data_IF_019908388051
#
_entry.id   IF_019908388051
#
_cell.length_a   1.000
_cell.length_b   1.000
_cell.length_c   1.000
_cell.angle_alpha   90.00
_cell.angle_beta   90.00
_cell.angle_gamma   90.00
#
_symmetry.space_group_name_H-M   'P 1'
#
loop_
_entity.id
_entity.type
_entity.pdbx_description
1 polymer ?
#
# COMPACT_ATOMS: atom_id res chain seq x y z
N UNK A 1 31.08 -24.84 -10.70
CA UNK A 1 30.68 -23.54 -10.97
C UNK A 1 30.24 -23.50 -8.99
N UNK A 2 31.01 -22.24 -8.92
CA UNK A 2 30.78 -21.38 -7.45
C UNK A 2 29.72 -20.53 -7.87
N UNK A 3 29.01 -20.70 -7.25
CA UNK A 3 27.42 -20.09 -7.81
C UNK A 3 27.80 -18.64 -6.85
N UNK A 4 28.04 -17.84 -7.70
CA UNK A 4 28.57 -16.20 -7.00
C UNK A 4 27.20 -15.64 -6.69
N UNK A 5 26.63 -15.33 -5.74
CA UNK A 5 25.28 -14.80 -5.39
C UNK A 5 25.80 -13.50 -6.31
N UNK A 6 24.41 -12.98 -7.43
CA UNK A 6 24.68 -12.00 -8.18
C UNK A 6 23.43 -10.96 -7.83
N UNK A 7 22.72 -11.35 -6.85
CA UNK A 7 21.60 -10.77 -6.29
C UNK A 7 21.01 -11.23 -4.89
N UNK A 8 20.71 -10.40 -4.05
CA UNK A 8 20.36 -9.96 -2.72
C UNK A 8 19.06 -10.96 -3.06
N UNK A 9 18.07 -9.97 -3.68
CA UNK A 9 16.23 -11.07 -3.98
C UNK A 9 16.68 -12.66 -4.34
N UNK A 10 17.75 -13.11 -4.12
CA UNK A 10 17.95 -15.08 -4.23
C UNK A 10 18.49 -15.66 -2.87
N UNK A 11 18.11 -14.70 -1.82
CA UNK A 11 18.05 -14.93 -0.12
C UNK A 11 17.05 -15.14 0.15
N UNK A 12 16.30 -16.23 0.53
CA UNK A 12 15.52 -16.39 1.99
C UNK A 12 15.69 -16.59 2.85
N UNK A 13 14.97 -16.23 3.93
CA UNK A 13 14.98 -16.19 5.78
C UNK A 13 13.54 -16.77 6.21
N UNK A 14 13.67 -18.11 6.57
CA UNK A 14 12.47 -18.95 7.00
C UNK A 14 12.11 -18.66 8.15
N UNK A 15 11.37 -18.76 9.12
CA UNK A 15 11.29 -18.19 10.48
C UNK A 15 9.74 -18.90 10.69
N UNK A 16 10.16 -19.96 11.64
CA UNK A 16 8.58 -19.91 12.17
C UNK A 16 7.34 -18.94 12.41
N UNK A 17 7.92 -17.48 12.63
CA UNK A 17 6.90 -16.99 13.05
C UNK A 17 7.61 -15.27 12.73
N UNK A 18 7.43 -14.46 11.51
CA UNK A 18 7.64 -13.72 11.03
C UNK A 18 7.00 -12.16 11.89
N UNK A 19 6.34 -12.59 12.71
CA UNK A 19 5.94 -11.65 13.58
C UNK A 19 7.18 -11.90 15.32
N UNK A 20 8.32 -12.79 15.35
CA UNK A 20 9.17 -12.31 15.84
C UNK A 20 9.81 -11.26 16.23
N UNK A 21 9.82 -10.15 17.36
CA UNK A 21 10.93 -10.07 17.63
C UNK A 21 11.94 -10.39 17.05
N UNK A 22 12.60 -10.79 17.18
CA UNK A 22 14.10 -10.97 16.25
C UNK A 22 14.04 -11.09 15.17
N UNK A 23 13.36 -11.24 14.51
CA UNK A 23 13.41 -11.06 13.13
C UNK A 23 12.87 -9.82 12.70
N UNK A 24 11.98 -8.73 13.34
CA UNK A 24 12.08 -6.94 12.41
C UNK A 24 13.77 -6.63 12.75
N UNK A 25 14.25 -7.25 14.07
CA UNK A 25 15.34 -6.70 14.27
C UNK A 25 16.70 -6.83 12.83
N UNK A 26 16.27 -8.50 12.60
CA UNK A 26 16.93 -8.73 11.74
C UNK A 26 16.74 -7.45 10.54
N UNK A 27 15.21 -7.68 10.14
CA UNK A 27 14.93 -6.83 8.64
C UNK A 27 15.16 -5.34 9.11
N UNK A 28 15.32 -4.83 9.96
CA UNK A 28 15.45 -3.50 10.56
C UNK A 28 16.92 -3.20 10.31
N UNK A 29 17.94 -3.84 10.73
CA UNK A 29 19.36 -4.71 10.61
C UNK A 29 19.69 -4.40 8.61
N UNK A 30 18.94 -5.52 7.92
CA UNK A 30 19.27 -5.49 6.32
C UNK A 30 18.47 -4.28 5.89
N UNK A 31 17.73 -3.58 6.23
CA UNK A 31 17.06 -2.52 5.28
C UNK A 31 18.07 -0.90 5.88
N UNK A 32 18.53 -0.81 7.32
CA UNK A 32 19.68 0.21 7.22
C UNK A 32 21.23 -0.12 6.50
N UNK A 33 21.07 -1.18 6.13
CA UNK A 33 22.41 -1.79 5.19
C UNK A 33 22.09 -1.61 3.91
N UNK A 34 21.29 -0.77 2.71
CA UNK A 34 20.11 -1.14 2.13
C UNK A 34 20.27 -2.46 1.18
N UNK A 35 19.97 -3.23 1.89
CA UNK A 35 19.71 -4.76 1.92
C UNK A 35 18.04 -4.73 1.76
N UNK A 36 17.71 -4.67 1.32
CA UNK A 36 16.07 -4.48 1.17
C UNK A 36 15.32 -5.66 1.23
N UNK A 37 14.50 -5.98 1.86
CA UNK A 37 13.82 -7.08 2.78
C UNK A 37 12.47 -7.29 2.07
N UNK A 38 11.75 -8.25 1.39
CA UNK A 38 10.61 -8.24 1.23
C UNK A 38 9.49 -9.54 2.54
N UNK A 39 8.91 -8.96 3.37
CA UNK A 39 7.91 -9.66 4.15
C UNK A 39 6.25 -9.26 3.97
N UNK A 40 5.37 -10.21 3.09
CA UNK A 40 4.62 -9.92 2.69
C UNK A 40 3.34 -9.99 3.71
N UNK A 41 3.51 -10.79 4.50
CA UNK A 41 2.86 -11.39 5.92
C UNK A 41 3.37 -10.72 7.45
N UNK A 42 3.79 -9.74 7.46
CA UNK A 42 4.80 -9.12 8.52
C UNK A 42 4.28 -7.51 8.64
N UNK A 43 3.63 -7.43 9.90
CA UNK A 43 3.40 -6.15 10.26
C UNK A 43 4.18 -4.69 9.47
N UNK A 44 5.68 -4.90 9.33
CA UNK A 44 6.01 -4.55 7.83
C UNK A 44 5.27 -4.06 6.69
N UNK A 45 4.51 -5.50 6.08
CA UNK A 45 3.93 -4.71 4.89
C UNK A 45 3.17 -3.56 5.15
N UNK A 46 2.36 -3.29 5.71
CA UNK A 46 1.34 -2.45 6.09
C UNK A 46 2.23 -0.87 6.35
N UNK A 47 3.56 -0.81 6.55
CA UNK A 47 4.01 -0.08 7.00
C UNK A 47 4.62 0.70 5.48
N UNK A 48 4.72 -0.43 4.75
CA UNK A 48 5.20 0.16 2.99
C UNK A 48 4.58 1.33 2.62
N UNK A 49 5.35 2.27 2.07
CA UNK A 49 4.55 3.71 1.82
C UNK A 49 3.67 3.55 0.31
N UNK A 50 3.93 2.31 -0.38
CA UNK A 50 2.85 2.31 -1.51
C UNK A 50 1.85 1.69 -1.07
N UNK A 51 2.08 0.62 0.18
CA UNK A 51 0.66 0.30 0.69
C UNK A 51 -0.26 0.95 1.38
N UNK A 52 0.25 1.98 2.15
CA UNK A 52 -0.23 2.99 3.10
C UNK A 52 -1.05 3.88 1.85
N UNK A 53 -0.12 4.61 1.11
CA UNK A 53 -0.27 5.28 -0.13
C UNK A 53 -2.03 4.74 -0.70
N UNK A 54 -1.82 3.63 -1.52
CA UNK A 54 -3.33 3.36 -1.56
C UNK A 54 -4.44 2.80 -0.36
N UNK A 55 -3.79 2.78 0.49
CA UNK A 55 -4.97 2.54 1.70
C UNK A 55 -5.76 4.02 1.66
N UNK A 56 -4.83 4.98 1.76
CA UNK A 56 -5.08 6.06 1.81
C UNK A 56 -5.71 6.74 0.98
N UNK A 57 -5.50 6.47 -0.57
CA UNK A 57 -7.07 7.23 -1.62
C UNK A 57 -7.34 6.58 -1.95
N UNK A 58 -7.53 4.80 -1.40
CA UNK A 58 -9.16 4.18 -1.41
C UNK A 58 -9.97 4.82 -0.56
N UNK A 59 -10.03 5.23 0.77
CA UNK A 59 -10.14 6.06 1.62
C UNK A 59 -10.93 7.19 1.23
N UNK A 60 -9.51 7.98 0.41
CA UNK A 60 -10.10 9.31 -0.17
C UNK A 60 -11.24 9.42 -1.06
N UNK A 61 -11.54 8.06 -1.74
CA UNK A 61 -12.78 7.71 -2.52
C UNK A 61 -14.08 7.81 -2.14
N UNK A 62 -14.32 7.60 -0.41
CA UNK A 62 -15.20 7.43 0.08
C UNK A 62 -15.20 8.21 1.44
N UNK A 63 -15.81 9.74 0.91
CA UNK A 63 -15.93 10.72 2.35
C UNK A 63 -16.84 10.38 3.36
N UNK A 64 -17.78 9.70 3.41
CA UNK A 64 -19.10 8.99 4.51
C UNK A 64 -17.69 8.13 5.69
N UNK A 65 -16.33 7.38 4.96
CA UNK A 65 -16.26 6.84 5.98
C UNK A 65 -15.15 7.29 6.87
N UNK A 66 -14.69 8.36 6.10
CA UNK A 66 -13.82 9.25 6.68
C UNK A 66 -14.45 10.64 7.31
N UNK A 67 -15.23 10.48 7.50
CA UNK A 67 -16.35 11.03 8.20
C UNK A 67 -17.11 10.41 9.59
N UNK A 68 -17.78 9.06 9.37
CA UNK A 68 -17.57 7.69 10.18
C UNK A 68 -16.36 7.61 11.03
N UNK A 69 -15.28 7.63 10.34
CA UNK A 69 -13.90 7.50 11.33
C UNK A 69 -13.77 8.46 12.48
N UNK A 70 -13.94 9.91 11.59
CA UNK A 70 -13.73 10.95 12.38
C UNK A 70 -14.89 11.29 13.49
N UNK A 71 -15.62 10.94 13.57
CA UNK A 71 -17.00 10.96 14.83
C UNK A 71 -16.85 9.74 15.55
N UNK A 72 -16.00 8.82 15.53
CA UNK A 72 -15.71 7.51 16.15
C UNK A 72 -16.96 6.46 15.57
N UNK A 73 -17.85 6.70 14.53
CA UNK A 73 -18.72 6.26 14.32
C UNK A 73 -18.53 4.52 14.31
N UNK A 74 -17.00 3.93 13.95
CA UNK A 74 -16.74 2.38 14.18
C UNK A 74 -16.12 1.93 15.02
N UNK A 75 -17.23 1.64 15.85
CA UNK A 75 -16.56 1.18 17.47
C UNK A 75 -16.09 -0.27 17.48
N UNK A 76 -15.88 -0.80 16.83
CA UNK A 76 -14.95 -1.88 16.52
C UNK A 76 -13.44 -1.36 16.10
N UNK A 77 -12.97 -0.42 15.51
CA UNK A 77 -11.89 -0.51 15.45
C UNK A 77 -11.10 -0.22 17.21
N UNK A 78 -10.06 -0.37 16.97
CA UNK A 78 -9.20 -0.29 18.41
C UNK A 78 -8.37 0.88 17.32
N UNK A 79 -7.68 1.87 18.72
CA UNK A 79 -7.28 2.96 18.34
C UNK A 79 -6.06 2.91 17.61
N UNK A 80 -5.52 1.70 17.46
CA UNK A 80 -3.80 1.55 16.62
C UNK A 80 -4.46 2.19 15.08
N UNK A 81 -6.10 0.73 14.91
CA UNK A 81 -6.27 0.98 13.32
C UNK A 81 -6.48 2.63 13.19
N UNK A 82 -7.59 3.13 13.52
CA UNK A 82 -7.69 4.36 13.63
C UNK A 82 -6.48 5.51 12.88
N UNK A 83 -5.59 5.45 14.07
CA UNK A 83 -3.83 6.14 13.70
C UNK A 83 -3.72 5.77 12.72
N UNK A 84 -3.47 4.27 12.40
CA UNK A 84 -3.30 4.06 11.14
C UNK A 84 -3.79 4.60 10.15
N UNK A 85 -5.17 4.61 9.95
CA UNK A 85 -6.07 4.65 8.44
C UNK A 85 -5.66 6.62 8.85
N UNK A 86 -5.59 7.39 9.42
CA UNK A 86 -5.61 8.23 9.55
C UNK A 86 -3.89 8.67 8.87
N UNK A 87 -2.75 8.53 9.39
CA UNK A 87 -1.53 8.50 8.76
C UNK A 87 -1.76 7.97 7.24
N UNK A 88 -2.58 7.19 6.93
CA UNK A 88 -2.92 6.87 5.15
C UNK A 88 -3.26 7.72 4.48
N UNK A 89 -4.39 8.44 5.21
CA UNK A 89 -5.14 9.44 4.71
C UNK A 89 -4.32 11.05 4.61
N UNK A 90 -3.39 10.95 5.37
CA UNK A 90 -2.61 12.36 5.47
C UNK A 90 -1.45 12.15 4.33
N UNK A 91 -0.91 11.03 4.43
CA UNK A 91 0.18 10.69 3.18
C UNK A 91 -0.65 10.98 1.51
N UNK A 92 -1.64 10.09 1.37
CA UNK A 92 -2.45 9.86 0.23
C UNK A 92 -2.42 12.20 0.34
N UNK A 93 -3.13 12.38 0.58
CA UNK A 93 -3.18 14.30 0.77
C UNK A 93 -1.84 14.63 0.16
N UNK A 94 -0.98 14.49 1.07
CA UNK A 94 0.34 15.07 0.60
C UNK A 94 0.64 14.35 -0.44
N UNK A 95 0.44 13.11 -1.06
CA UNK A 95 1.21 12.74 -2.12
C UNK A 95 0.11 13.18 -3.57
N UNK A 96 -1.00 13.54 -3.17
CA UNK A 96 -1.95 14.43 -4.09
C UNK A 96 -1.85 15.96 -4.35
N UNK A 97 -0.85 16.72 -3.39
CA UNK A 97 -0.87 17.85 -3.97
C UNK A 97 0.33 18.05 -5.09
N UNK A 98 1.19 16.78 -5.21
CA UNK A 98 2.40 17.05 -6.18
C UNK A 98 1.66 17.34 -7.75
N UNK A 99 2.26 17.84 -8.38
CA UNK A 99 1.60 18.46 -9.43
C UNK A 99 1.45 16.94 -10.55
N UNK A 100 2.38 16.50 -10.81
CA UNK A 100 2.48 14.75 -11.62
C UNK A 100 1.22 14.26 -11.36
N UNK A 101 0.75 14.11 -9.55
CA UNK A 101 -0.28 13.16 -9.45
C UNK A 101 -1.66 13.88 -9.64
N UNK A 102 -1.93 15.09 -10.52
CA UNK A 102 -2.87 15.94 -10.57
C UNK A 102 -4.15 14.95 -11.81
N UNK A 103 -4.30 14.13 -12.22
CA UNK A 103 -4.88 13.74 -12.70
C UNK A 103 -5.44 12.05 -11.62
N UNK A 104 -4.43 11.46 -10.91
CA UNK A 104 -5.17 10.82 -10.08
C UNK A 104 -5.69 11.96 -8.96
N UNK A 105 -5.37 13.01 -8.69
CA UNK A 105 -6.15 13.64 -7.76
C UNK A 105 -7.63 14.21 -8.47
N UNK A 106 -8.06 14.61 -9.41
CA UNK A 106 -9.21 14.72 -9.89
C UNK A 106 -10.14 13.50 -9.85
N UNK A 107 -9.49 12.05 -10.29
CA UNK A 107 -10.52 10.83 -10.16
C UNK A 107 -10.63 10.52 -8.93
N UNK A 108 -9.68 11.09 -8.27
CA UNK A 108 -10.28 10.65 -6.28
C UNK A 108 -11.06 11.25 -6.00
N UNK A 109 -11.03 13.02 -6.37
CA UNK A 109 -12.26 13.91 -6.06
C UNK A 109 -13.39 13.50 -7.05
N UNK A 110 -13.60 13.19 -7.75
CA UNK A 110 -14.52 12.63 -8.83
C UNK A 110 -15.66 11.49 -8.13
N UNK A 111 -15.00 10.55 -8.03
CA UNK A 111 -15.28 9.10 -7.31
C UNK A 111 -15.68 9.62 -6.13
N UNK A 112 -15.39 10.31 -5.33
CA UNK A 112 -15.41 10.80 -3.70
C UNK A 112 -17.12 11.55 -4.17
N UNK A 113 -17.14 12.36 -4.73
CA UNK A 113 -18.44 12.72 -5.09
C UNK A 113 -19.95 12.44 -5.71
N UNK A 114 -19.31 10.90 -6.13
CA UNK A 114 -20.23 10.16 -6.51
C UNK A 114 -20.66 9.52 -5.82
N UNK A 115 -19.68 8.60 -4.57
CA UNK A 115 -20.03 7.89 -3.18
C UNK A 115 -20.57 8.45 -2.61
N UNK A 116 -20.36 9.80 -2.13
CA UNK A 116 -21.58 10.57 -1.39
C UNK A 116 -23.27 10.02 -1.52
N UNK A 117 -23.31 9.86 -2.72
CA UNK A 117 -24.85 9.39 -2.82
C UNK A 117 -25.24 8.37 -2.51
N UNK A 118 -24.00 7.19 -2.61
CA UNK A 118 -24.06 5.56 -2.23
C UNK A 118 -24.85 5.53 -0.82
N UNK A 119 -25.80 4.96 -0.57
CA UNK A 119 -26.68 4.59 0.18
C UNK A 119 -26.97 2.98 0.78
N UNK A 120 -25.81 2.39 1.68
CA UNK A 120 -25.81 1.29 2.04
C UNK A 120 -24.59 0.57 1.42
N UNK A 121 -24.29 -0.75 2.58
CA UNK A 121 -23.27 -1.92 1.69
C UNK A 121 -23.61 -2.61 0.40
N UNK A 122 -23.56 -2.16 -0.59
CA UNK A 122 -23.62 -2.54 -2.02
C UNK A 122 -22.72 -3.33 -2.28
N UNK A 123 -22.78 -3.96 -2.83
CA UNK A 123 -21.44 -5.51 -3.43
C UNK A 123 -20.85 -4.55 -4.63
N UNK A 124 -19.86 -3.68 -3.67
CA UNK A 124 -19.09 -2.56 -4.81
C UNK A 124 -17.58 -3.22 -4.88
N UNK A 125 -17.28 -3.69 -6.45
CA UNK A 125 -16.19 -3.61 -6.42
C UNK A 125 -15.04 -3.27 -6.46
N UNK A 126 -14.45 -3.16 -5.11
CA UNK A 126 -13.16 -2.81 -4.38
C UNK A 126 -12.12 -2.81 -5.62
N UNK A 127 -12.11 -4.26 -5.62
CA UNK A 127 -10.40 -4.72 -7.06
C UNK A 127 -10.72 -4.09 -7.96
N UNK A 128 -11.83 -3.82 -8.50
CA UNK A 128 -12.04 -3.01 -10.13
C UNK A 128 -11.23 -1.48 -9.69
N UNK A 129 -11.57 -0.92 -8.50
CA UNK A 129 -11.10 0.68 -8.37
C UNK A 129 -9.97 0.79 -7.76
N UNK A 130 -9.23 -0.63 -7.62
CA UNK A 130 -8.01 -0.52 -7.06
C UNK A 130 -7.34 -0.64 -8.60
N UNK A 131 -7.92 -1.51 -9.82
CA UNK A 131 -6.71 -1.65 -11.09
C UNK A 131 -6.90 -0.46 -11.40
N UNK A 132 -7.84 0.56 -11.78
CA UNK A 132 -8.10 1.81 -12.20
C UNK A 132 -7.06 2.44 -10.89
N UNK A 133 -7.23 2.49 -9.87
CA UNK A 133 -5.76 3.31 -9.42
C UNK A 133 -4.31 3.36 -9.78
N UNK A 134 -4.05 1.77 -10.24
CA UNK A 134 -3.22 1.82 -10.41
C UNK A 134 -2.51 2.00 -11.81
N UNK A 135 -3.53 2.82 -12.54
CA UNK A 135 -3.23 3.40 -14.00
C UNK A 135 -2.44 4.77 -13.76
N UNK A 136 -2.65 4.89 -12.49
CA UNK A 136 -1.87 6.57 -12.33
C UNK A 136 -0.73 6.78 -11.73
N UNK A 137 0.02 7.59 -11.98
CA UNK A 137 1.02 7.89 -11.09
C UNK A 137 0.61 8.47 -10.08
N UNK A 138 1.26 8.11 -8.20
CA UNK A 138 2.72 7.24 -8.99
C UNK A 138 2.35 5.97 -8.53
N UNK A 139 1.19 4.91 -9.14
CA UNK A 139 1.31 3.42 -9.15
C UNK A 139 1.91 3.48 -10.40
N UNK A 140 1.50 3.96 -11.32
CA UNK A 140 2.14 3.50 -12.60
C UNK A 140 3.45 2.83 -12.77
N UNK A 141 4.04 4.18 -12.27
CA UNK A 141 5.72 4.27 -12.32
C UNK A 141 6.16 3.19 -11.58
N UNK A 142 5.72 2.58 -9.71
CA UNK A 142 6.14 1.79 -9.32
C UNK A 142 5.84 0.51 -10.10
N UNK A 143 4.96 -0.14 -11.07
CA UNK A 143 4.43 -1.06 -11.15
C UNK A 143 5.25 -1.47 -12.97
N UNK A 144 5.82 0.02 -13.42
CA UNK A 144 6.18 -0.23 -14.72
C UNK A 144 7.87 -0.67 -14.51
N UNK A 145 8.00 -2.15 -14.45
CA UNK A 145 9.61 -2.94 -14.20
C UNK A 145 10.32 -3.44 -15.34
N UNK A 146 11.15 -2.03 -15.34
CA UNK A 146 12.03 -1.97 -16.82
C UNK A 146 13.06 -3.48 -16.96
N UNK A 147 13.48 -4.31 -17.23
CA UNK A 147 14.13 -5.27 -17.09
C UNK A 147 15.21 -5.22 -17.83
N UNK A 148 15.22 -4.10 -18.60
CA UNK A 148 16.62 -3.65 -19.09
C UNK A 148 17.91 -2.72 -18.71
N UNK A 149 16.72 -2.30 -17.49
CA UNK A 149 17.52 -1.24 -16.81
C UNK A 149 18.22 -2.08 -15.22
N UNK A 150 19.35 -2.44 -15.07
CA UNK A 150 19.99 -2.96 -13.77
C UNK A 150 19.53 -3.23 -12.50
N UNK A 151 19.94 -3.15 -11.68
CA UNK A 151 18.56 -3.92 -10.07
C UNK A 151 17.83 -2.84 -10.05
N UNK A 152 16.89 -2.79 -10.48
CA UNK A 152 15.02 -2.27 -10.49
C UNK A 152 14.60 -2.65 -9.24
N UNK A 153 14.62 -1.91 -8.10
CA UNK A 153 13.50 -1.79 -6.81
C UNK A 153 11.99 -2.98 -7.03
N UNK A 154 12.26 -3.88 -7.57
CA UNK A 154 10.74 -4.75 -7.48
C UNK A 154 9.90 -4.94 -6.50
N UNK A 155 10.18 -4.18 -5.22
CA UNK A 155 9.59 -4.06 -4.05
C UNK A 155 7.87 -3.73 -4.26
N UNK A 156 7.93 -2.33 -4.66
CA UNK A 156 6.63 -1.61 -4.59
C UNK A 156 5.63 -2.72 -5.59
N UNK A 157 6.33 -2.85 -6.63
CA UNK A 157 5.32 -3.78 -7.86
C UNK A 157 5.01 -4.64 -6.82
N UNK A 158 5.60 -5.52 -6.05
CA UNK A 158 5.36 -6.94 -5.48
C UNK A 158 4.38 -6.24 -4.30
N UNK A 159 4.59 -5.54 -3.66
CA UNK A 159 3.69 -4.95 -2.58
C UNK A 159 2.52 -4.69 -2.72
N UNK A 160 2.56 -4.38 -4.01
CA UNK A 160 0.84 -3.63 -4.65
C UNK A 160 0.15 -5.40 -4.96
N UNK A 161 0.66 -5.91 -6.12
CA UNK A 161 0.04 -7.42 -6.50
C UNK A 161 -0.32 -7.83 -5.20
N UNK A 162 0.21 -8.04 -4.12
CA UNK A 162 -0.22 -8.63 -2.87
C UNK A 162 -1.05 -8.04 -2.32
N UNK A 163 -1.01 -6.65 -2.15
CA UNK A 163 -2.30 -5.79 -1.62
C UNK A 163 -3.73 -6.12 -2.58
N UNK A 164 -3.54 -6.46 -4.05
CA UNK A 164 -4.54 -6.63 -4.77
C UNK A 164 -5.08 -7.97 -4.71
N UNK A 165 -4.30 -9.38 -4.14
CA UNK A 165 -4.96 -10.52 -4.19
C UNK A 165 -5.45 -9.94 -2.08
N UNK A 166 -5.04 -9.42 -1.56
CA UNK A 166 -5.51 -9.62 -0.60
C UNK A 166 -7.23 -8.69 -0.01
N UNK A 167 -7.22 -7.69 -1.34
CA UNK A 167 -9.04 -7.10 -1.15
C UNK A 167 -9.59 -7.70 -2.45
N UNK A 168 -8.99 -8.53 -3.06
CA UNK A 168 -9.61 -9.06 -4.32
C UNK A 168 -10.24 -10.42 -3.71
N UNK A 169 -9.81 -10.77 -2.69
CA UNK A 169 -10.74 -12.62 -1.77
C UNK A 169 -11.98 -11.96 -1.45
#
# INVERSE_FOLDING_TARGET
ESGKLTDYNQIAFLFNSVKHPRVRVLADFLEKNHINVYSPRSDMFFQRYEVQLVLGCMMLMFPKYIQGLENGDYTYLQPEHITYYRKCIMLANETLTQPRNAELRKWIRHLGKTHIGLRGTTDYAYSGLLYQLFAYEPFAGMLDIDMNVGVTDIRPARNLAKLSQIIGT
#
